data_IF_478938225918
#
_entry.id   IF_478938225918
#
_cell.length_a   1.000
_cell.length_b   1.000
_cell.length_c   1.000
_cell.angle_alpha   90.00
_cell.angle_beta   90.00
_cell.angle_gamma   90.00
#
_symmetry.space_group_name_H-M   'P 1'
#
loop_
_entity.id
_entity.type
_entity.pdbx_description
1 polymer ?
#
# COMPACT_ATOMS: atom_id res chain seq x y z
N UNK A 1 13.46 -0.30 9.67
CA UNK A 1 11.87 0.05 9.67
C UNK A 1 10.95 -1.58 9.87
N UNK A 2 11.23 -1.80 8.69
CA UNK A 2 10.01 -3.30 9.62
C UNK A 2 10.04 -3.64 10.57
N UNK A 3 11.48 -4.01 10.78
CA UNK A 3 11.21 -4.26 12.30
C UNK A 3 10.70 -3.60 13.68
N UNK A 4 10.76 -2.59 13.50
CA UNK A 4 10.22 -1.46 14.48
C UNK A 4 8.40 -1.17 13.85
N UNK A 5 8.03 -1.73 12.74
CA UNK A 5 6.24 -2.00 12.06
C UNK A 5 5.87 -2.78 12.90
N UNK A 6 6.95 -4.12 12.89
CA UNK A 6 6.48 -5.74 13.25
C UNK A 6 6.18 -5.20 15.23
N UNK A 7 7.04 -4.58 15.42
CA UNK A 7 7.14 -4.25 17.41
C UNK A 7 5.85 -3.48 17.56
N UNK A 8 5.00 -2.48 16.51
CA UNK A 8 4.31 -1.81 16.63
C UNK A 8 3.22 -2.22 16.40
N UNK A 9 3.00 -3.49 15.57
CA UNK A 9 1.95 -4.34 15.28
C UNK A 9 1.50 -5.28 16.34
N UNK A 10 2.13 -5.60 17.09
CA UNK A 10 2.02 -7.07 18.10
C UNK A 10 0.45 -7.11 18.77
N UNK A 11 -0.13 -6.28 19.65
CA UNK A 11 -1.41 -5.86 19.59
C UNK A 11 -2.56 -5.99 19.00
N UNK A 12 -2.70 -6.31 17.65
CA UNK A 12 -3.06 -5.96 16.56
C UNK A 12 -3.34 -7.23 15.86
N UNK A 13 -4.87 -7.64 16.21
CA UNK A 13 -5.12 -8.87 15.75
C UNK A 13 -5.12 -8.96 13.81
N UNK A 14 -4.33 -9.40 13.59
CA UNK A 14 -3.78 -10.26 12.44
C UNK A 14 -4.93 -10.11 11.10
N UNK A 15 -6.27 -10.22 11.45
CA UNK A 15 -7.41 -9.62 10.55
C UNK A 15 -7.65 -8.72 9.72
N UNK A 16 -6.88 -7.94 11.13
CA UNK A 16 -7.48 -6.20 11.10
C UNK A 16 -5.99 -5.73 10.03
N UNK A 17 -4.73 -6.30 9.97
CA UNK A 17 -3.79 -6.23 9.33
C UNK A 17 -3.64 -6.65 8.00
N UNK A 18 -3.59 -5.21 6.90
CA UNK A 18 -3.29 -5.31 5.18
C UNK A 18 -1.63 -4.51 5.29
N UNK A 19 -0.68 -5.42 4.49
CA UNK A 19 0.60 -4.64 4.47
C UNK A 19 0.54 -4.59 2.71
N UNK A 20 0.52 -3.79 2.27
CA UNK A 20 1.11 -4.11 0.45
C UNK A 20 1.91 -3.26 -0.05
N UNK A 21 2.41 -3.53 -1.19
CA UNK A 21 3.78 -3.09 -1.48
C UNK A 21 3.33 -3.14 -2.94
N UNK A 22 3.93 -1.38 -3.77
CA UNK A 22 3.40 -0.94 -4.90
C UNK A 22 4.21 -1.01 -6.05
N UNK A 23 4.57 -0.09 -6.29
CA UNK A 23 5.47 0.00 -8.01
C UNK A 23 7.28 -0.44 -7.71
N UNK A 24 8.16 -0.03 -6.61
CA UNK A 24 9.25 -0.60 -6.68
C UNK A 24 9.46 -1.82 -6.72
N UNK A 25 8.31 -2.78 -6.02
CA UNK A 25 8.49 -4.45 -4.94
C UNK A 25 7.63 -5.16 -7.06
N UNK A 26 6.68 -3.69 -7.37
CA UNK A 26 6.51 -4.89 -8.58
C UNK A 26 7.36 -4.89 -10.06
N UNK A 27 8.35 -3.91 -9.55
CA UNK A 27 9.38 -3.66 -10.72
C UNK A 27 10.37 -4.29 -10.31
N UNK A 28 11.25 -4.26 -9.16
CA UNK A 28 12.44 -5.29 -8.42
C UNK A 28 12.71 -6.90 -9.54
N UNK A 29 13.62 -6.94 -9.97
CA UNK A 29 13.67 -8.30 -10.68
C UNK A 29 14.24 -9.39 -9.01
N UNK A 30 14.32 -8.67 -7.81
CA UNK A 30 14.48 -9.42 -6.94
C UNK A 30 13.33 -9.29 -5.33
N UNK A 31 12.52 -8.80 -6.19
CA UNK A 31 11.25 -8.22 -4.99
C UNK A 31 10.97 -9.86 -4.48
N UNK A 32 10.92 -10.93 -4.80
CA UNK A 32 10.69 -12.17 -4.09
C UNK A 32 11.90 -12.23 -3.26
N UNK A 33 12.77 -11.97 -3.11
CA UNK A 33 13.96 -12.05 -2.32
C UNK A 33 13.32 -11.24 -0.84
N UNK A 34 13.18 -9.98 -1.46
CA UNK A 34 13.03 -8.63 -0.10
C UNK A 34 11.73 -9.32 0.73
N UNK A 35 10.51 -9.77 0.23
CA UNK A 35 9.83 -10.25 0.46
C UNK A 35 10.21 -11.54 1.23
N UNK A 36 10.48 -12.72 1.07
CA UNK A 36 10.80 -13.46 1.86
C UNK A 36 11.12 -12.93 2.89
N UNK A 37 11.84 -12.09 3.11
CA UNK A 37 13.23 -11.73 4.34
C UNK A 37 11.69 -10.72 5.19
N UNK A 38 11.08 -9.62 3.96
CA UNK A 38 10.54 -9.37 4.90
C UNK A 38 8.64 -9.82 5.67
N UNK A 39 8.27 -10.64 5.02
CA UNK A 39 6.91 -11.27 5.78
C UNK A 39 7.59 -11.94 7.29
N UNK A 40 8.90 -12.57 7.08
CA UNK A 40 9.51 -13.26 8.74
C UNK A 40 9.51 -12.38 9.33
N UNK A 41 9.98 -10.94 9.15
CA UNK A 41 10.01 -9.49 10.66
C UNK A 41 8.65 -9.36 10.75
N UNK A 42 7.41 -9.32 9.39
CA UNK A 42 6.47 -8.91 10.10
C UNK A 42 5.76 -9.84 10.78
N UNK A 43 6.05 -10.95 9.94
CA UNK A 43 4.82 -11.88 10.48
C UNK A 43 3.59 -12.17 9.81
N UNK A 44 4.03 -11.41 8.72
CA UNK A 44 2.47 -10.82 7.63
C UNK A 44 3.05 -10.90 6.59
N UNK A 45 2.07 -11.22 5.58
CA UNK A 45 2.39 -11.77 4.03
C UNK A 45 1.94 -9.93 3.57
N UNK A 46 3.04 -9.77 2.68
CA UNK A 46 2.86 -8.72 1.54
C UNK A 46 2.51 -8.60 0.23
N UNK A 47 0.96 -8.06 0.22
CA UNK A 47 0.71 -8.16 -1.02
C UNK A 47 1.24 -7.04 -2.03
N UNK A 48 1.42 -7.73 -3.03
CA UNK A 48 1.89 -6.48 -3.73
C UNK A 48 0.90 -6.21 -5.24
N UNK A 49 -0.02 -4.94 -5.23
CA UNK A 49 -1.13 -4.53 -5.95
C UNK A 49 -0.81 -4.10 -7.05
N UNK A 50 -1.49 -3.99 -7.83
CA UNK A 50 -1.32 -3.43 -9.15
C UNK A 50 -1.28 -1.81 -9.17
N UNK A 51 -1.04 -1.15 -9.91
CA UNK A 51 -1.39 0.52 -10.25
C UNK A 51 -2.90 0.34 -9.83
N UNK A 52 -3.72 -0.17 -10.47
CA UNK A 52 -4.68 0.41 -10.46
C UNK A 52 -5.74 0.12 -9.37
N UNK A 53 -5.59 -0.97 -8.75
CA UNK A 53 -5.54 -1.26 -7.13
C UNK A 53 -5.02 -0.17 -6.46
N UNK A 54 -4.44 0.47 -6.35
CA UNK A 54 -3.52 1.38 -5.91
C UNK A 54 -4.23 2.87 -5.59
N UNK A 55 -4.39 3.01 -7.08
CA UNK A 55 -5.39 4.07 -7.51
C UNK A 55 -6.44 4.12 -6.94
N UNK A 56 -7.31 3.08 -7.22
CA UNK A 56 -8.32 2.75 -6.16
C UNK A 56 -8.26 3.11 -4.50
N UNK A 57 -7.37 2.62 -4.41
CA UNK A 57 -7.56 2.78 -2.71
C UNK A 57 -7.15 3.93 -2.02
N UNK A 58 -6.07 4.68 -2.68
CA UNK A 58 -5.74 6.13 -3.03
C UNK A 58 -7.12 7.10 -2.77
N UNK A 59 -8.33 6.64 -4.02
CA UNK A 59 -9.56 7.64 -4.27
C UNK A 59 -10.47 7.28 -3.46
N UNK A 60 -10.29 5.80 -2.78
CA UNK A 60 -11.10 5.66 -1.50
C UNK A 60 -10.79 6.70 0.19
N UNK A 61 -9.02 6.38 0.39
CA UNK A 61 -8.87 7.32 1.40
C UNK A 61 -9.21 8.68 1.14
N UNK A 62 -9.11 9.40 -0.01
CA UNK A 62 -9.54 10.61 -0.12
C UNK A 62 -10.90 11.11 0.01
N UNK A 63 -12.01 9.77 -0.97
CA UNK A 63 -12.90 10.45 -0.78
C UNK A 63 -13.40 10.07 0.90
N UNK A 64 -12.94 9.22 1.86
CA UNK A 64 -13.50 9.36 3.17
C UNK A 64 -12.49 10.60 3.78
N UNK A 65 -11.90 10.77 3.56
CA UNK A 65 -10.70 11.74 4.69
C UNK A 65 -11.29 13.26 3.96
N UNK A 66 -11.68 13.86 3.01
CA UNK A 66 -12.12 15.34 2.52
C UNK A 66 -13.01 15.43 2.67
N UNK A 67 -13.80 16.48 2.40
CA UNK A 67 -14.92 17.00 2.49
C UNK A 67 -14.90 17.83 1.54
N UNK A 68 -14.81 17.56 0.24
CA UNK A 68 -15.55 17.27 -1.45
C UNK A 68 -16.68 16.78 -1.58
N UNK A 69 -17.31 17.57 -2.23
CA UNK A 69 -18.73 17.04 -2.79
C UNK A 69 -18.90 16.95 -4.19
N UNK A 70 -19.37 16.11 -5.08
CA UNK A 70 -19.58 15.61 -6.03
C UNK A 70 -18.35 15.42 -6.65
N UNK A 71 -17.98 15.25 -7.91
CA UNK A 71 -16.64 14.31 -8.81
C UNK A 71 -15.59 14.91 -8.66
N UNK A 72 -14.77 14.04 -8.33
CA UNK A 72 -13.03 14.33 -7.72
C UNK A 72 -12.37 13.71 -8.88
N UNK A 73 -11.44 14.82 -8.74
CA UNK A 73 -9.90 14.18 -9.44
C UNK A 73 -9.03 13.94 -8.60
N UNK A 74 -8.36 12.92 -8.51
CA UNK A 74 -7.30 12.61 -7.80
C UNK A 74 -6.43 12.48 -8.04
N UNK A 75 -4.83 13.13 -8.31
CA UNK A 75 -3.64 12.61 -8.51
C UNK A 75 -2.96 12.35 -7.50
N UNK A 76 -1.78 11.34 -7.30
CA UNK A 76 -0.93 11.11 -6.50
C UNK A 76 0.52 10.87 -7.42
N UNK A 77 1.44 11.50 -6.69
CA UNK A 77 2.27 11.52 -7.45
C UNK A 77 3.46 10.89 -6.93
N UNK A 78 3.95 9.22 -7.22
CA UNK A 78 5.24 8.88 -6.44
C UNK A 78 6.59 9.03 -6.82
N UNK A 79 7.30 7.86 -6.29
CA UNK A 79 8.85 7.74 -6.91
C UNK A 79 8.93 7.31 -7.58
N UNK A 80 8.00 6.04 -8.88
CA UNK A 80 8.21 5.28 -9.14
C UNK A 80 6.60 4.87 -10.18
N UNK A 81 6.18 5.48 -9.73
CA UNK A 81 4.48 5.57 -10.35
C UNK A 81 3.66 6.96 -10.62
N UNK A 82 2.55 7.31 -11.02
CA UNK A 82 1.44 8.35 -10.56
C UNK A 82 0.36 8.01 -11.15
N UNK A 83 -0.77 7.90 -9.72
CA UNK A 83 -1.83 7.30 -10.13
C UNK A 83 -3.31 8.40 -9.96
N UNK A 84 -3.78 8.53 -11.30
CA UNK A 84 -4.72 9.54 -11.56
C UNK A 84 -5.95 8.88 -11.96
N UNK A 85 -7.20 9.63 -11.06
CA UNK A 85 -8.58 8.81 -10.77
C UNK A 85 -8.96 9.79 -10.59
N UNK A 86 -10.10 9.69 -11.63
CA UNK A 86 -11.76 10.34 -11.55
C UNK A 86 -12.85 9.56 -10.85
N UNK A 87 -13.44 10.62 -9.93
CA UNK A 87 -15.30 9.29 -8.92
C UNK A 87 -15.72 10.74 -8.49
#
# INVERSE_FOLDING_TARGET
CLALFAERLQDIPKQNITIVATATLRLATNADEFKVKAEQILAHKINVISGELEARTIYKGVAHTSSCSGRQLVIDIGGASTEVVIG
#
